data_IF_292123920027
#
_entry.id   IF_292123920027
#
_cell.length_a   1.000
_cell.length_b   1.000
_cell.length_c   1.000
_cell.angle_alpha   90.00
_cell.angle_beta   90.00
_cell.angle_gamma   90.00
#
_symmetry.space_group_name_H-M   'P 1'
#
loop_
_entity.id
_entity.type
_entity.pdbx_description
1 polymer ?
#
# COMPACT_ATOMS: atom_id res chain seq x y z
N UNK A 1 23.68 8.01 -7.43
CA UNK A 1 23.12 6.74 -7.04
C UNK A 1 21.94 5.92 -7.54
N UNK A 2 22.20 4.95 -7.54
CA UNK A 2 20.72 3.73 -8.68
C UNK A 2 19.82 3.28 -7.54
N UNK A 3 18.53 3.53 -8.52
CA UNK A 3 17.56 3.48 -7.16
C UNK A 3 17.35 1.94 -6.34
N UNK A 4 18.16 0.98 -7.25
CA UNK A 4 18.66 -0.42 -6.16
C UNK A 4 19.49 0.02 -5.35
N UNK A 5 20.21 0.81 -5.14
CA UNK A 5 21.41 1.17 -3.96
C UNK A 5 20.66 1.36 -2.88
N UNK A 6 19.70 2.74 -3.60
CA UNK A 6 18.76 3.51 -2.65
C UNK A 6 18.07 2.28 -1.51
N UNK A 7 17.59 1.35 -2.54
CA UNK A 7 16.14 0.60 -2.11
C UNK A 7 16.98 -0.56 -1.31
N UNK A 8 18.49 -0.94 -1.43
CA UNK A 8 19.55 -1.44 -0.25
C UNK A 8 19.28 -0.87 0.64
N UNK A 9 19.07 0.18 1.29
CA UNK A 9 19.49 0.72 2.46
C UNK A 9 18.32 0.79 2.95
N UNK A 10 17.11 1.08 1.94
CA UNK A 10 15.27 1.18 2.86
C UNK A 10 15.31 -0.24 3.41
N UNK A 11 15.92 -1.38 2.45
CA UNK A 11 15.35 -2.79 2.66
C UNK A 11 15.98 -3.24 3.95
N UNK A 12 17.40 -2.86 3.99
CA UNK A 12 18.01 -3.05 5.03
C UNK A 12 17.44 -2.86 6.86
N UNK A 13 17.14 -1.26 6.30
CA UNK A 13 16.67 -0.83 7.59
C UNK A 13 15.27 -0.74 8.11
N UNK A 14 14.36 -1.46 7.12
CA UNK A 14 12.83 -0.91 6.96
C UNK A 14 12.37 -2.31 8.44
N UNK A 15 13.21 -3.25 8.81
CA UNK A 15 12.77 -4.26 9.77
C UNK A 15 13.05 -3.42 11.63
N UNK A 16 14.01 -2.37 11.15
CA UNK A 16 14.27 -1.59 12.60
C UNK A 16 13.47 -0.42 12.55
N UNK A 17 12.84 0.44 11.18
CA UNK A 17 11.60 1.48 11.45
C UNK A 17 10.57 0.55 11.57
N UNK A 18 10.12 -0.35 11.53
CA UNK A 18 9.02 -1.27 12.11
C UNK A 18 9.12 -1.24 13.38
N UNK A 19 10.21 -1.92 14.38
CA UNK A 19 9.85 -1.67 15.67
C UNK A 19 10.45 -0.60 16.35
N UNK A 20 10.47 0.49 16.08
CA UNK A 20 11.03 1.88 16.58
C UNK A 20 9.86 2.71 16.49
N UNK A 21 9.00 2.62 15.42
CA UNK A 21 8.03 3.62 15.45
C UNK A 21 6.61 3.20 16.60
N UNK A 22 6.37 4.45 17.28
CA UNK A 22 5.76 3.87 18.21
C UNK A 22 3.88 4.02 18.19
N UNK A 23 4.40 5.30 17.19
CA UNK A 23 2.74 6.16 16.73
C UNK A 23 3.43 6.67 15.40
N UNK A 24 1.95 6.86 14.16
CA UNK A 24 2.10 8.05 13.42
C UNK A 24 0.72 8.55 13.05
N UNK A 25 0.65 9.50 12.25
CA UNK A 25 -0.24 9.68 11.73
C UNK A 25 -0.32 10.03 10.33
N UNK A 26 -1.58 9.69 9.49
CA UNK A 26 -1.29 10.12 8.12
C UNK A 26 -2.79 10.62 7.59
N UNK A 27 -2.18 10.83 6.45
CA UNK A 27 -3.53 10.79 5.59
C UNK A 27 -3.62 10.08 3.82
N UNK A 28 -5.09 8.77 4.05
CA UNK A 28 -4.35 8.12 3.05
C UNK A 28 -5.40 8.36 2.17
N UNK A 29 -5.30 8.39 1.27
CA UNK A 29 -5.84 7.85 -0.13
C UNK A 29 -5.93 7.08 -1.24
N UNK A 30 -7.27 5.94 -1.06
CA UNK A 30 -7.15 4.51 -1.63
C UNK A 30 -8.15 4.56 -2.87
N UNK A 31 -7.49 4.17 -3.94
CA UNK A 31 -8.33 4.58 -5.02
C UNK A 31 -8.34 3.11 -5.84
N UNK A 32 -9.45 2.17 -5.77
CA UNK A 32 -9.20 1.00 -6.52
C UNK A 32 -10.16 0.99 -7.66
N UNK A 33 -9.89 0.12 -8.13
CA UNK A 33 -10.83 0.05 -9.45
C UNK A 33 -10.62 -2.14 -10.03
N UNK A 34 -11.40 -2.64 -9.83
CA UNK A 34 -11.85 -3.72 -10.17
C UNK A 34 -12.78 -4.08 -11.66
N UNK A 35 -12.08 -4.85 -12.88
CA UNK A 35 -13.02 -5.00 -13.83
C UNK A 35 -13.24 -6.60 -13.79
N UNK A 36 -14.13 -7.27 -13.68
CA UNK A 36 -14.57 -8.49 -13.67
C UNK A 36 -14.96 -9.03 -15.62
N UNK A 37 -13.71 -9.62 -15.93
CA UNK A 37 -13.93 -9.91 -16.88
C UNK A 37 -14.72 -11.19 -17.25
N UNK A 38 -14.05 -12.00 -16.69
CA UNK A 38 -15.03 -13.51 -16.75
C UNK A 38 -14.75 -14.08 -15.07
N UNK A 39 -15.74 -14.98 -14.69
CA UNK A 39 -15.99 -15.77 -13.06
C UNK A 39 -14.71 -15.86 -13.01
N UNK A 40 -13.63 -15.38 -12.87
CA UNK A 40 -12.25 -16.01 -11.90
C UNK A 40 -12.29 -16.31 -10.59
N UNK A 41 -11.76 -17.44 -10.30
CA UNK A 41 -10.94 -17.94 -8.60
C UNK A 41 -10.73 -16.31 -8.00
N UNK A 42 -10.27 -15.78 -8.83
CA UNK A 42 -9.90 -14.03 -7.79
C UNK A 42 -10.97 -13.50 -6.87
N UNK A 43 -12.29 -14.07 -7.69
CA UNK A 43 -13.48 -13.56 -6.35
C UNK A 43 -13.20 -13.91 -4.77
N UNK A 44 -12.10 -15.40 -4.91
CA UNK A 44 -11.98 -15.82 -3.52
C UNK A 44 -11.52 -15.23 -2.44
N UNK A 45 -10.40 -14.36 -3.27
CA UNK A 45 -9.63 -13.35 -2.33
C UNK A 45 -9.82 -11.90 -2.09
N UNK A 46 -10.82 -11.73 -2.90
CA UNK A 46 -11.90 -10.83 -2.63
C UNK A 46 -13.08 -10.54 -1.04
N UNK A 47 -12.31 -9.84 -0.15
CA UNK A 47 -13.47 -10.08 1.11
C UNK A 47 -14.60 -9.63 0.57
N UNK A 48 -15.78 -11.09 1.39
CA UNK A 48 -17.31 -10.83 0.87
C UNK A 48 -17.86 -9.53 0.44
N UNK A 49 -17.42 -8.63 1.46
CA UNK A 49 -18.19 -6.86 1.58
C UNK A 49 -17.81 -5.99 0.40
N UNK A 50 -16.50 -6.59 -0.47
CA UNK A 50 -16.34 -5.90 -1.49
C UNK A 50 -16.79 -6.74 -2.71
N UNK A 51 -17.22 -8.52 -2.63
CA UNK A 51 -17.77 -8.98 -3.78
C UNK A 51 -19.01 -7.93 -4.67
N UNK A 52 -18.98 -7.72 -5.95
CA UNK A 52 -19.52 -7.29 -6.62
C UNK A 52 -21.11 -7.83 -6.43
N UNK A 53 -21.94 -7.23 -6.52
CA UNK A 53 -23.68 -8.05 -6.66
C UNK A 53 -24.38 -8.48 -7.76
N UNK A 54 -24.58 -9.31 -7.62
CA UNK A 54 -25.02 -10.44 -9.37
C UNK A 54 -25.21 -9.20 -10.73
N UNK A 55 -24.27 -9.54 -11.18
CA UNK A 55 -24.65 -8.30 -12.52
C UNK A 55 -23.58 -7.61 -12.86
N UNK A 56 -22.86 -6.52 -11.88
CA UNK A 56 -21.98 -5.78 -11.87
C UNK A 56 -20.93 -6.18 -11.92
N UNK A 57 -20.32 -5.69 -13.14
CA UNK A 57 -18.58 -5.81 -13.78
C UNK A 57 -17.75 -5.12 -13.31
N UNK A 58 -18.39 -3.97 -13.12
CA UNK A 58 -17.07 -2.76 -12.78
C UNK A 58 -17.28 -2.14 -11.31
N UNK A 59 -16.44 -2.18 -10.26
CA UNK A 59 -16.18 -1.79 -9.08
C UNK A 59 -15.32 -0.60 -8.51
N UNK A 60 -15.38 0.29 -8.68
CA UNK A 60 -14.72 1.42 -8.12
C UNK A 60 -15.04 1.95 -6.87
N UNK A 61 -13.96 2.13 -5.96
CA UNK A 61 -13.98 3.13 -4.81
C UNK A 61 -12.45 4.12 -5.16
N UNK A 62 -12.98 4.99 -4.15
CA UNK A 62 -11.94 6.47 -4.17
C UNK A 62 -12.68 6.74 -2.41
N UNK A 63 -11.84 6.44 -1.53
CA UNK A 63 -11.66 6.94 -0.32
C UNK A 63 -10.45 7.83 -0.17
N UNK A 64 -10.60 8.79 0.95
CA UNK A 64 -9.91 9.66 1.79
C UNK A 64 -9.71 9.66 3.21
N UNK A 65 -8.87 9.20 4.19
CA UNK A 65 -9.14 8.66 5.44
C UNK A 65 -8.10 9.46 6.45
N UNK A 66 -7.88 9.84 7.46
CA UNK A 66 -7.18 9.96 8.42
C UNK A 66 -6.82 8.40 9.29
N UNK A 67 -5.71 8.17 9.07
CA UNK A 67 -5.04 7.07 9.80
C UNK A 67 -4.37 7.37 11.01
N UNK A 68 -4.43 6.77 12.28
CA UNK A 68 -3.45 7.22 13.44
C UNK A 68 -3.31 5.47 14.03
N UNK A 69 -1.97 4.90 13.50
CA UNK A 69 -1.44 3.82 13.77
C UNK A 69 -0.82 4.43 15.08
N UNK A 70 -0.92 3.28 16.07
CA UNK A 70 0.12 2.87 17.37
C UNK A 70 0.70 1.65 18.03
N UNK A 71 1.70 1.40 17.65
CA UNK A 71 1.84 0.51 18.15
C UNK A 71 1.69 -0.45 19.06
N UNK A 72 1.90 -2.05 19.22
CA UNK A 72 2.78 -2.89 18.22
C UNK A 72 1.61 -3.16 16.47
N UNK A 73 0.36 -2.69 16.59
CA UNK A 73 -0.57 -3.23 15.66
C UNK A 73 -1.86 -2.10 15.69
N UNK A 74 -2.31 -1.37 16.83
CA UNK A 74 -3.25 -0.35 16.32
C UNK A 74 -3.58 0.44 15.51
N UNK A 75 -4.71 0.35 14.61
CA UNK A 75 -4.73 0.96 13.44
C UNK A 75 -6.23 1.71 13.43
N UNK A 76 -5.90 3.03 13.88
CA UNK A 76 -7.57 3.99 14.16
C UNK A 76 -7.41 4.70 12.54
N UNK A 77 -8.87 4.34 11.81
CA UNK A 77 -8.75 4.99 10.82
C UNK A 77 -9.94 5.57 10.61
N UNK A 78 -10.67 6.38 10.33
CA UNK A 78 -11.82 7.65 10.21
C UNK A 78 -11.88 8.04 8.77
N UNK A 79 -12.68 7.61 7.98
CA UNK A 79 -13.11 8.07 6.85
C UNK A 79 -13.39 9.41 6.59
N UNK A 80 -12.86 10.14 6.16
CA UNK A 80 -13.40 11.87 5.72
C UNK A 80 -14.28 11.50 4.26
N UNK A 81 -14.21 11.05 3.23
CA UNK A 81 -14.52 11.31 2.26
C UNK A 81 -14.84 10.05 1.54
N UNK A 82 -15.83 9.48 0.73
CA UNK A 82 -15.67 8.09 -0.08
C UNK A 82 -16.23 8.34 -0.95
N UNK A 83 -16.27 8.02 -2.58
CA UNK A 83 -17.07 8.20 -3.39
C UNK A 83 -16.97 6.81 -4.45
N UNK A 84 -18.36 5.94 -5.11
CA UNK A 84 -18.02 4.74 -5.53
C UNK A 84 -19.21 4.05 -5.53
N UNK A 85 -18.72 3.00 -6.43
CA UNK A 85 -20.06 2.26 -6.24
C UNK A 85 -20.15 1.10 -5.07
N UNK A 86 -19.33 1.08 -4.20
CA UNK A 86 -18.87 0.66 -2.98
C UNK A 86 -19.28 1.59 -1.93
N UNK A 87 -20.33 2.33 -1.94
CA UNK A 87 -20.50 3.76 -0.69
C UNK A 87 -21.43 2.94 0.20
N UNK A 88 -22.30 2.18 -0.28
CA UNK A 88 -22.79 1.22 0.70
C UNK A 88 -21.99 0.07 2.08
N UNK A 89 -21.16 0.25 1.38
CA UNK A 89 -20.62 -0.24 2.64
C UNK A 89 -19.43 0.44 3.94
N UNK A 90 -19.68 1.59 3.35
CA UNK A 90 -18.73 3.03 4.16
C UNK A 90 -19.74 3.36 5.28
N UNK A 91 -21.03 2.91 5.22
CA UNK A 91 -21.73 3.32 6.63
C UNK A 91 -21.28 2.74 7.62
N UNK A 92 -20.88 1.59 7.83
CA UNK A 92 -20.30 1.06 8.95
C UNK A 92 -19.69 1.86 9.51
N UNK A 93 -19.99 2.73 10.55
CA UNK A 93 -19.11 3.53 11.56
C UNK A 93 -17.85 4.15 10.96
N UNK A 94 -18.00 4.83 9.29
CA UNK A 94 -16.93 5.41 9.21
C UNK A 94 -15.31 5.23 9.17
N UNK A 95 -15.56 3.27 9.55
CA UNK A 95 -13.92 2.53 10.04
C UNK A 95 -13.89 1.65 8.40
N UNK A 96 -12.52 2.24 8.08
CA UNK A 96 -12.36 1.28 6.88
C UNK A 96 -11.68 0.03 7.62
N UNK A 97 -12.15 -1.35 6.76
CA UNK A 97 -11.92 -2.58 7.28
C UNK A 97 -10.91 -2.66 7.81
N UNK A 98 -10.26 -3.47 8.58
CA UNK A 98 -9.13 -3.98 8.54
C UNK A 98 -8.04 -4.64 7.25
N UNK A 99 -8.88 -4.96 6.05
CA UNK A 99 -7.81 -5.32 5.14
C UNK A 99 -7.10 -3.96 4.50
N UNK A 100 -7.20 -2.66 5.04
CA UNK A 100 -6.51 -1.60 4.54
C UNK A 100 -5.72 -1.22 5.59
N UNK A 101 -5.09 -2.11 6.13
CA UNK A 101 -4.02 -2.28 7.06
C UNK A 101 -2.83 -2.27 6.92
N UNK A 102 -1.99 -1.20 6.40
CA UNK A 102 -0.90 -1.42 5.64
C UNK A 102 0.54 -0.93 6.38
N UNK A 103 1.44 -1.52 7.12
CA UNK A 103 2.43 -1.19 7.34
C UNK A 103 3.35 -1.78 6.16
N UNK A 104 4.01 -0.46 5.43
CA UNK A 104 4.67 -0.30 4.54
C UNK A 104 6.45 -1.21 4.71
N UNK A 105 6.76 -1.06 5.83
CA UNK A 105 7.93 -1.66 6.71
C UNK A 105 7.90 -2.73 7.30
N UNK A 106 6.46 -3.84 7.21
CA UNK A 106 6.77 -4.97 6.97
C UNK A 106 7.04 -6.07 5.63
N UNK A 107 7.03 -7.15 5.90
CA UNK A 107 7.61 -7.81 5.03
C UNK A 107 6.24 -8.25 3.84
N UNK A 108 5.15 -8.47 4.22
CA UNK A 108 4.10 -8.47 3.87
C UNK A 108 2.94 -7.51 4.03
N UNK A 109 1.57 -7.08 3.31
CA UNK A 109 0.82 -6.37 3.50
C UNK A 109 -0.46 -6.66 3.27
N UNK A 110 -1.24 -6.69 3.42
CA UNK A 110 -2.94 -7.18 4.00
C UNK A 110 -2.92 -8.40 3.96
N UNK A 111 -2.40 -8.48 5.28
CA UNK A 111 -2.49 -10.16 5.85
C UNK A 111 -1.72 -10.92 5.32
N UNK A 112 -0.85 -10.92 5.19
CA UNK A 112 0.15 -11.62 4.57
C UNK A 112 0.04 -12.35 3.03
N UNK A 113 -1.39 -11.55 2.37
CA UNK A 113 -1.72 -11.72 1.16
C UNK A 113 -0.76 -11.27 0.23
N UNK A 114 0.04 -10.26 0.19
CA UNK A 114 1.03 -9.13 -0.59
C UNK A 114 2.13 -9.10 -0.43
N UNK A 115 3.67 -9.63 -1.05
CA UNK A 115 4.41 -8.94 -0.93
C UNK A 115 5.35 -7.90 -0.72
N UNK A 116 5.65 -7.40 0.61
CA UNK A 116 5.96 -6.01 0.34
C UNK A 116 7.30 -5.16 -0.91
N UNK A 117 7.27 -4.37 -1.08
CA UNK A 117 8.43 -3.50 -1.44
C UNK A 117 9.42 -3.60 -0.58
N UNK A 118 9.22 -3.25 0.20
CA UNK A 118 10.62 -3.56 1.24
C UNK A 118 10.96 -4.65 1.78
N UNK A 119 10.30 -5.80 1.40
CA UNK A 119 10.69 -6.92 2.20
C UNK A 119 12.36 -7.27 1.90
N UNK A 120 12.79 -8.06 2.75
CA UNK A 120 14.01 -8.27 2.40
C UNK A 120 14.67 -9.53 1.35
N UNK A 121 13.56 -9.94 0.54
CA UNK A 121 14.03 -10.63 -0.70
C UNK A 121 12.88 -9.87 -1.87
N UNK A 122 12.74 -8.80 -1.48
CA UNK A 122 11.75 -7.73 -2.74
C UNK A 122 12.39 -8.14 -3.91
N UNK A 123 14.19 -7.37 -4.03
CA UNK A 123 14.32 -7.27 -4.71
C UNK A 123 14.62 -8.85 -6.07
N UNK A 124 13.92 -9.95 -5.49
CA UNK A 124 13.72 -10.92 -6.52
C UNK A 124 12.50 -10.47 -7.46
N UNK A 125 11.59 -10.16 -7.22
CA UNK A 125 10.09 -9.69 -7.31
C UNK A 125 9.91 -8.45 -8.10
N UNK A 126 10.74 -7.79 -7.38
CA UNK A 126 10.52 -6.07 -7.95
C UNK A 126 11.70 -5.41 -8.59
N UNK A 127 11.63 -4.52 -9.59
CA UNK A 127 12.68 -3.73 -10.60
C UNK A 127 12.46 -2.62 -9.97
N UNK A 128 13.64 -1.73 -9.39
CA UNK A 128 12.96 -0.23 -8.97
C UNK A 128 13.64 1.00 -9.87
N UNK A 129 13.21 2.28 -10.07
CA UNK A 129 13.83 3.03 -10.99
C UNK A 129 13.48 4.67 -9.96
N UNK A 130 14.23 4.92 -10.01
CA UNK A 130 13.89 6.90 -9.69
C UNK A 130 13.42 7.46 -10.96
N UNK A 131 11.98 7.75 -10.72
CA UNK A 131 11.10 8.70 -11.90
C UNK A 131 12.09 10.32 -11.74
N UNK A 132 11.76 10.74 -10.47
CA UNK A 132 11.92 12.10 -10.38
C UNK A 132 13.21 12.32 -8.71
N UNK A 133 13.73 13.21 -8.66
CA UNK A 133 14.60 13.77 -7.87
C UNK A 133 14.22 14.97 -6.80
N UNK A 134 13.70 15.49 -6.09
CA UNK A 134 12.97 16.54 -5.54
C UNK A 134 14.03 17.08 -4.54
N UNK A 135 13.47 18.30 -4.45
CA UNK A 135 14.38 19.26 -3.07
C UNK A 135 15.62 19.29 -3.41
N UNK A 136 16.21 20.28 -2.01
CA UNK A 136 17.08 20.85 -2.31
C UNK A 136 18.82 20.16 -1.57
N UNK A 137 20.46 20.96 -2.09
CA UNK A 137 21.51 19.49 -1.83
C UNK A 137 21.12 19.08 -0.44
N UNK A 138 20.71 19.40 0.75
CA UNK A 138 20.65 18.91 1.89
C UNK A 138 19.27 17.87 2.13
N UNK A 139 18.64 17.72 1.61
CA UNK A 139 17.22 17.02 1.48
C UNK A 139 16.62 16.39 0.54
N UNK A 140 17.36 15.74 -0.48
CA UNK A 140 16.95 15.01 -1.29
C UNK A 140 15.91 14.26 -1.56
N UNK A 141 14.94 14.55 -1.91
CA UNK A 141 14.01 13.29 -1.99
C UNK A 141 14.01 12.68 -3.47
N UNK A 142 13.96 11.23 -3.04
CA UNK A 142 14.27 10.16 -4.35
C UNK A 142 12.26 9.47 -4.38
N UNK A 143 11.51 10.00 -5.49
CA UNK A 143 10.26 9.11 -6.14
C UNK A 143 11.06 7.63 -6.45
N UNK A 144 11.08 6.58 -6.19
CA UNK A 144 11.49 5.28 -6.84
C UNK A 144 9.73 4.84 -7.09
N UNK A 145 9.81 4.30 -8.55
CA UNK A 145 8.81 3.49 -8.97
C UNK A 145 9.03 2.06 -8.27
N UNK A 146 8.42 1.04 -7.82
CA UNK A 146 8.43 -0.59 -8.18
C UNK A 146 7.26 -1.12 -8.77
N UNK A 147 8.27 -2.00 -9.55
CA UNK A 147 6.80 -2.72 -10.27
C UNK A 147 7.35 -4.22 -10.21
N UNK A 148 6.34 -5.35 -10.40
CA UNK A 148 6.47 -6.73 -10.44
C UNK A 148 7.76 -6.81 -11.77
N UNK A 149 8.34 -7.69 -11.43
CA UNK A 149 9.26 -8.41 -12.45
C UNK A 149 8.35 -9.69 -13.65
N UNK A 150 7.14 -9.95 -12.87
CA UNK A 150 6.01 -10.87 -13.64
C UNK A 150 4.82 -10.46 -13.31
N UNK A 151 3.79 -11.32 -13.79
CA UNK A 151 2.29 -10.96 -13.77
C UNK A 151 2.04 -12.26 -11.91
N UNK A 152 1.55 -11.54 -10.71
CA UNK A 152 1.26 -12.17 -9.68
C UNK A 152 0.41 -11.12 -9.29
N UNK A 153 -0.90 -12.10 -8.26
CA UNK A 153 -1.50 -11.31 -7.42
C UNK A 153 -1.25 -10.98 -6.18
N UNK A 154 -0.11 -11.64 -6.06
CA UNK A 154 0.70 -11.91 -4.70
C UNK A 154 1.62 -10.50 -5.00
N UNK A 155 2.54 -9.57 -5.87
CA UNK A 155 2.83 -8.03 -6.63
C UNK A 155 2.13 -7.19 -6.52
N UNK A 156 2.61 -5.94 -5.94
CA UNK A 156 2.06 -4.89 -6.50
C UNK A 156 2.63 -3.77 -6.90
N UNK A 157 2.57 -3.06 -7.31
CA UNK A 157 3.26 -1.89 -8.15
C UNK A 157 2.80 -0.22 -7.48
N UNK A 158 3.82 0.70 -7.57
CA UNK A 158 3.66 1.68 -6.94
C UNK A 158 4.72 2.60 -7.46
N UNK A 159 4.78 3.79 -5.76
CA UNK A 159 5.81 4.54 -5.51
C UNK A 159 6.17 4.73 -4.26
N UNK A 160 7.50 5.08 -3.89
CA UNK A 160 8.16 5.48 -2.58
C UNK A 160 8.63 6.63 -3.00
N UNK A 161 8.25 7.23 -1.32
CA UNK A 161 9.35 8.48 -1.80
C UNK A 161 10.22 8.78 -0.73
N UNK A 162 11.59 8.69 -0.84
CA UNK A 162 12.64 7.88 0.12
C UNK A 162 13.58 9.43 0.15
N UNK A 163 13.02 9.61 1.61
CA UNK A 163 14.11 11.22 1.61
C UNK A 163 15.97 10.83 2.55
N UNK A 164 16.74 11.67 1.43
CA UNK A 164 18.30 11.36 1.53
C UNK A 164 19.24 11.11 3.33
N UNK A 165 18.12 12.01 4.03
CA UNK A 165 18.46 12.21 5.26
C UNK A 165 17.68 11.21 6.37
N UNK A 166 17.67 9.96 5.97
CA UNK A 166 16.43 9.24 7.32
C UNK A 166 16.76 7.66 6.99
N UNK A 167 18.18 7.58 6.42
CA UNK A 167 18.15 5.83 6.11
C UNK A 167 19.62 5.80 7.25
#
# INVERSE_FOLDING_TARGET
SSADSIMEKVIFFAPLYERIIESYKAELYIKGWVNIRKKNHILRYIPSMFRPKKGVREYMMETYSDLHFTAPDIYDQKVKASVGTASEFWEMDGRLPEYFHINIYSSTLLYDKLLSPLAPNAKKYYTYRIDTVMGERHALQYKIRFMPKSKSFQLVGGYLIVSDNVW
#
